data_IF_047455827925
#
_entry.id   IF_047455827925
#
_cell.length_a   1.000
_cell.length_b   1.000
_cell.length_c   1.000
_cell.angle_alpha   90.00
_cell.angle_beta   90.00
_cell.angle_gamma   90.00
#
_symmetry.space_group_name_H-M   'P 1'
#
loop_
_entity.id
_entity.type
_entity.pdbx_description
1 polymer ?
#
# COMPACT_ATOMS: atom_id res chain seq x y z
N UNK A 1 25.88 69.21 29.64
CA UNK A 1 25.48 68.11 29.05
C UNK A 1 25.42 67.96 27.71
N UNK A 2 26.25 66.78 27.58
CA UNK A 2 26.54 65.82 26.27
C UNK A 2 25.24 65.69 24.99
N UNK A 3 24.92 65.96 24.02
CA UNK A 3 24.18 66.03 23.12
C UNK A 3 24.24 64.54 22.29
N UNK A 4 22.70 63.78 22.97
CA UNK A 4 22.67 62.38 22.37
C UNK A 4 22.09 62.57 20.98
N UNK A 5 22.66 62.69 20.23
CA UNK A 5 22.34 62.51 18.54
C UNK A 5 23.01 61.36 18.34
N UNK A 6 21.64 60.15 17.81
CA UNK A 6 21.93 58.84 17.57
C UNK A 6 22.80 59.13 15.83
N UNK A 7 23.85 57.87 15.35
CA UNK A 7 24.12 58.01 14.16
C UNK A 7 22.96 57.95 13.02
N UNK A 8 22.83 58.52 12.08
CA UNK A 8 22.03 58.13 10.85
C UNK A 8 22.77 57.25 10.28
N UNK A 9 22.57 55.98 10.32
CA UNK A 9 22.64 54.29 9.80
C UNK A 9 22.08 54.68 8.14
N UNK A 10 22.56 54.57 6.72
CA UNK A 10 22.02 55.10 5.93
C UNK A 10 21.69 53.67 5.55
N UNK A 11 19.88 53.15 5.62
CA UNK A 11 19.68 51.60 5.17
C UNK A 11 20.59 51.17 3.88
N UNK A 12 20.95 50.25 3.81
CA UNK A 12 21.61 49.22 2.93
C UNK A 12 20.53 49.07 1.82
N UNK A 13 20.07 50.22 1.04
CA UNK A 13 19.12 49.87 -0.46
C UNK A 13 19.85 48.97 -1.20
N UNK A 14 19.11 47.74 -0.86
CA UNK A 14 19.04 46.56 -1.68
C UNK A 14 18.48 46.71 -2.95
N UNK A 15 19.20 46.86 -3.87
CA UNK A 15 18.97 46.92 -4.68
C UNK A 15 17.60 45.97 -5.43
N UNK A 16 16.62 46.56 -5.27
CA UNK A 16 15.00 45.37 -5.34
C UNK A 16 15.17 44.93 -7.14
N UNK A 17 16.25 44.37 -7.72
CA UNK A 17 15.95 43.94 -9.34
C UNK A 17 15.02 42.47 -8.88
N UNK A 18 13.80 42.58 -9.70
CA UNK A 18 12.69 41.88 -10.17
C UNK A 18 13.34 41.38 -11.71
N UNK A 19 13.13 40.21 -11.56
CA UNK A 19 13.29 39.29 -12.96
C UNK A 19 12.66 40.07 -14.43
N UNK A 20 13.40 40.38 -15.16
CA UNK A 20 12.70 40.63 -16.39
C UNK A 20 11.58 39.39 -16.95
N UNK A 21 10.62 39.38 -17.82
CA UNK A 21 10.23 38.37 -18.74
C UNK A 21 11.29 37.62 -19.81
N UNK A 22 12.01 38.84 -20.27
CA UNK A 22 12.75 38.28 -21.02
C UNK A 22 13.72 37.62 -20.34
N UNK A 23 14.64 37.74 -19.39
CA UNK A 23 15.37 37.23 -18.81
C UNK A 23 14.67 35.73 -17.59
N UNK A 24 13.79 35.15 -17.91
CA UNK A 24 12.96 34.20 -17.35
C UNK A 24 12.64 33.32 -18.85
N UNK A 25 12.16 34.01 -20.09
CA UNK A 25 12.26 33.08 -21.04
C UNK A 25 13.73 32.52 -21.31
N UNK A 26 14.29 33.64 -21.14
CA UNK A 26 15.85 32.84 -21.74
C UNK A 26 16.36 31.45 -20.93
N UNK A 27 16.23 31.60 -19.38
CA UNK A 27 16.41 30.81 -18.42
C UNK A 27 15.79 29.52 -18.77
N UNK A 28 14.06 29.83 -19.17
CA UNK A 28 13.42 28.73 -19.18
C UNK A 28 14.46 27.86 -20.60
N UNK A 29 14.57 28.56 -21.42
CA UNK A 29 14.97 28.27 -22.48
C UNK A 29 16.27 27.27 -22.24
N UNK A 30 17.07 27.56 -21.53
CA UNK A 30 18.82 27.23 -20.87
C UNK A 30 18.15 25.87 -20.14
N UNK A 31 16.96 25.56 -19.52
CA UNK A 31 16.62 24.90 -18.93
C UNK A 31 16.33 23.95 -19.23
N UNK A 32 15.71 24.33 -20.57
CA UNK A 32 14.60 23.05 -21.48
C UNK A 32 15.94 22.15 -22.05
N UNK A 33 17.30 23.25 -23.30
CA UNK A 33 18.11 22.77 -23.77
C UNK A 33 18.84 21.80 -22.07
N UNK A 34 19.47 21.91 -21.33
CA UNK A 34 19.71 20.92 -20.73
C UNK A 34 18.90 19.76 -20.09
N UNK A 35 17.58 20.12 -19.86
CA UNK A 35 16.57 19.04 -19.43
C UNK A 35 16.60 18.17 -20.65
N UNK A 36 16.29 18.34 -22.02
CA UNK A 36 16.57 17.82 -23.05
C UNK A 36 17.68 16.84 -23.19
N UNK A 37 18.89 17.49 -22.99
CA UNK A 37 20.37 16.66 -22.90
C UNK A 37 20.54 15.49 -21.88
N UNK A 38 19.59 16.17 -20.61
CA UNK A 38 20.23 15.57 -19.30
C UNK A 38 18.77 14.19 -19.40
N UNK A 39 17.59 14.31 -19.28
CA UNK A 39 16.45 13.59 -19.49
C UNK A 39 16.72 12.00 -19.76
N UNK A 40 17.28 12.00 -21.39
CA UNK A 40 17.37 10.41 -21.73
C UNK A 40 18.43 9.70 -21.02
N UNK A 41 19.34 10.48 -20.17
CA UNK A 41 20.37 9.74 -19.49
C UNK A 41 19.65 9.30 -18.21
N UNK A 42 18.91 9.67 -17.50
CA UNK A 42 17.71 9.48 -16.23
C UNK A 42 17.24 8.49 -16.51
N UNK A 43 16.39 8.38 -17.98
CA UNK A 43 15.03 7.20 -17.83
C UNK A 43 15.47 5.89 -17.60
N UNK A 44 16.65 5.26 -18.21
CA UNK A 44 17.41 3.95 -17.34
C UNK A 44 17.09 3.89 -15.79
N UNK A 45 17.61 4.88 -14.91
CA UNK A 45 17.49 5.15 -13.78
C UNK A 45 16.42 5.26 -12.97
N UNK A 46 15.38 5.62 -13.73
CA UNK A 46 14.00 5.90 -13.12
C UNK A 46 13.34 4.63 -13.30
N UNK A 47 13.63 4.14 -14.85
CA UNK A 47 12.69 2.67 -14.93
C UNK A 47 13.33 1.50 -14.03
N UNK A 48 14.32 1.41 -13.54
CA UNK A 48 15.03 0.52 -12.68
C UNK A 48 14.00 1.02 -10.78
N UNK A 49 14.26 2.10 -10.68
CA UNK A 49 13.80 2.73 -9.48
C UNK A 49 12.21 2.40 -9.13
N UNK A 50 11.27 2.81 -9.89
CA UNK A 50 10.06 2.03 -10.42
C UNK A 50 10.19 0.87 -9.94
N UNK A 51 10.39 -0.28 -10.58
CA UNK A 51 10.25 -1.69 -10.27
C UNK A 51 10.44 -1.94 -8.83
N UNK A 52 11.55 -1.00 -8.41
CA UNK A 52 12.51 -1.42 -6.70
C UNK A 52 11.00 -0.75 -5.94
N UNK A 53 10.77 -0.11 -6.20
CA UNK A 53 9.54 0.56 -5.30
C UNK A 53 8.30 -0.10 -5.78
N UNK A 54 8.18 -0.75 -6.57
CA UNK A 54 6.93 -1.71 -6.61
C UNK A 54 6.80 -3.03 -5.55
N UNK A 55 8.28 -3.48 -5.89
CA UNK A 55 9.25 -4.77 -5.22
C UNK A 55 8.87 -4.59 -3.78
N UNK A 56 8.74 -3.25 -3.17
CA UNK A 56 8.94 -2.87 -1.79
C UNK A 56 7.40 -2.45 -1.24
N UNK A 57 6.58 -2.81 -2.02
CA UNK A 57 5.20 -2.21 -1.66
C UNK A 57 5.14 -3.68 -1.66
N UNK A 58 5.00 -4.60 -2.53
CA UNK A 58 4.89 -5.70 -2.20
C UNK A 58 4.84 -6.59 -1.45
N UNK A 59 6.19 -6.38 -1.12
CA UNK A 59 6.99 -7.24 0.41
C UNK A 59 6.05 -6.71 1.50
N UNK A 60 6.13 -4.93 1.21
CA UNK A 60 5.01 -4.25 2.74
C UNK A 60 3.89 -5.33 3.04
N UNK A 61 3.43 -5.35 1.99
CA UNK A 61 1.73 -5.80 1.59
C UNK A 61 1.76 -7.22 2.15
N UNK A 62 2.78 -7.91 2.00
CA UNK A 62 2.97 -9.54 2.31
C UNK A 62 3.15 -9.67 3.50
N UNK A 63 4.28 -8.47 3.96
CA UNK A 63 4.24 -8.81 5.55
C UNK A 63 3.11 -8.49 6.22
N UNK A 64 2.19 -7.45 6.24
CA UNK A 64 0.96 -7.08 6.43
C UNK A 64 -0.10 -8.34 6.44
N UNK A 65 0.14 -8.78 5.42
CA UNK A 65 -1.43 -10.65 5.09
C UNK A 65 -0.44 -11.32 6.14
N UNK A 66 1.22 -11.52 6.25
CA UNK A 66 1.56 -12.25 7.08
C UNK A 66 1.20 -12.31 8.47
N UNK A 67 1.29 -11.03 9.21
CA UNK A 67 0.73 -10.80 10.54
C UNK A 67 -0.68 -10.39 11.12
N UNK A 68 -1.43 -10.45 9.65
CA UNK A 68 -3.13 -10.66 9.74
C UNK A 68 -3.03 -12.55 10.00
N UNK A 69 -2.61 -12.72 8.75
CA UNK A 69 -3.01 -14.13 8.90
C UNK A 69 -2.44 -14.98 10.45
N UNK A 70 -1.29 -14.51 10.70
CA UNK A 70 -0.55 -14.71 12.59
C UNK A 70 -1.38 -14.39 13.57
N UNK A 71 -2.28 -13.43 13.12
CA UNK A 71 -2.82 -13.17 14.52
C UNK A 71 -4.35 -14.00 14.90
N UNK A 72 -4.83 -13.63 13.20
CA UNK A 72 -6.32 -14.14 13.10
C UNK A 72 -6.10 -15.51 13.55
N UNK A 73 -5.31 -16.27 13.46
CA UNK A 73 -4.63 -18.23 13.66
C UNK A 73 -5.51 -18.57 12.06
N UNK A 74 -5.36 -17.48 10.77
CA UNK A 74 -6.14 -18.06 9.70
C UNK A 74 -5.43 -18.09 8.96
N UNK A 75 -5.69 -18.69 7.38
CA UNK A 75 -4.77 -18.99 6.36
C UNK A 75 -5.35 -17.47 5.30
N UNK A 76 -4.15 -16.91 4.89
CA UNK A 76 -4.31 -15.60 3.69
C UNK A 76 -3.59 -16.19 2.79
N UNK A 77 -4.54 -16.24 1.30
CA UNK A 77 -3.76 -16.52 0.17
C UNK A 77 -3.23 -15.13 -0.42
N UNK A 78 -1.85 -14.99 -0.68
CA UNK A 78 -1.66 -14.09 -1.58
C UNK A 78 -1.69 -13.96 -3.21
N UNK A 79 -2.43 -13.55 -3.80
CA UNK A 79 -2.32 -13.40 -5.46
C UNK A 79 -0.90 -12.23 -5.84
N UNK A 80 -0.76 -12.97 -6.84
CA UNK A 80 0.35 -11.90 -7.52
C UNK A 80 0.12 -12.47 -9.09
N UNK A 81 -0.61 -11.21 -9.72
CA UNK A 81 -0.28 -11.34 -11.22
C UNK A 81 0.80 -10.04 -11.58
N UNK A 82 1.90 -10.75 -12.23
CA UNK A 82 2.88 -10.17 -12.64
C UNK A 82 2.50 -9.87 -14.28
N UNK A 83 1.22 -10.00 -14.87
CA UNK A 83 1.04 -9.53 -17.03
C UNK A 83 0.15 -8.21 -16.07
N UNK A 84 -0.94 -8.34 -14.83
CA UNK A 84 -2.03 -7.03 -14.97
C UNK A 84 -1.02 -6.45 -14.21
N UNK A 85 0.22 -6.34 -13.11
CA UNK A 85 0.51 -5.57 -12.03
C UNK A 85 -0.39 -5.57 -11.18
N UNK A 86 -0.77 -6.64 -10.82
CA UNK A 86 -2.67 -6.27 -9.21
C UNK A 86 -1.98 -7.76 -8.49
N UNK A 87 -2.04 -7.10 -7.40
CA UNK A 87 -1.96 -8.08 -6.07
C UNK A 87 -2.69 -7.83 -5.41
N UNK A 88 -3.28 -8.91 -4.21
CA UNK A 88 -4.54 -9.28 -3.46
C UNK A 88 -4.21 -9.94 -2.48
N UNK A 89 -4.91 -10.07 -1.62
CA UNK A 89 -5.23 -10.97 -0.68
C UNK A 89 -6.61 -11.23 -0.62
N UNK A 90 -6.52 -13.07 -0.33
CA UNK A 90 -8.07 -13.54 -0.22
C UNK A 90 -7.59 -14.30 1.10
N UNK A 91 -8.99 -14.08 2.06
CA UNK A 91 -9.23 -14.88 2.77
C UNK A 91 -10.23 -15.74 2.87
N UNK A 92 -9.89 -16.80 3.62
CA UNK A 92 -11.19 -18.18 2.79
C UNK A 92 -12.05 -18.12 4.70
N UNK A 93 -12.90 -17.58 4.38
CA UNK A 93 -14.40 -17.84 5.27
C UNK A 93 -14.77 -19.27 5.49
N UNK A 94 -14.82 -20.01 6.15
CA UNK A 94 -15.37 -21.16 6.48
C UNK A 94 -16.90 -20.71 6.84
N UNK A 95 -17.95 -21.41 5.75
CA UNK A 95 -19.42 -20.66 6.80
C UNK A 95 -19.24 -22.37 8.60
N UNK A 96 -19.69 -21.02 9.45
CA UNK A 96 -20.09 -21.91 10.61
C UNK A 96 -20.83 -23.65 10.28
N UNK A 97 -20.70 -24.70 10.72
CA UNK A 97 -21.07 -25.79 10.47
C UNK A 97 -22.45 -25.38 10.98
N UNK A 98 -23.42 -25.88 10.50
CA UNK A 98 -24.86 -26.13 10.90
C UNK A 98 -24.73 -27.32 11.34
N UNK A 99 -24.59 -27.50 12.70
CA UNK A 99 -24.59 -28.21 13.61
C UNK A 99 -25.82 -29.52 14.08
N UNK A 100 -26.73 -28.82 13.17
CA UNK A 100 -28.09 -29.40 13.27
C UNK A 100 -28.68 -30.48 11.99
N UNK A 101 -27.95 -29.76 10.90
CA UNK A 101 -27.62 -30.50 9.44
C UNK A 101 -26.72 -31.74 9.75
N UNK A 102 -25.27 -31.19 10.70
CA UNK A 102 -24.19 -32.13 10.71
C UNK A 102 -25.40 -33.73 11.68
N UNK A 103 -25.37 -32.86 12.56
CA UNK A 103 -26.49 -33.96 14.16
C UNK A 103 -27.31 -34.71 12.95
N UNK A 104 -27.79 -34.68 12.09
CA UNK A 104 -28.71 -35.58 11.45
C UNK A 104 -28.27 -36.24 10.03
N UNK A 105 -27.06 -35.94 9.50
CA UNK A 105 -26.18 -36.37 8.30
C UNK A 105 -25.47 -37.49 9.32
N UNK A 106 -25.18 -37.53 10.54
CA UNK A 106 -24.38 -38.37 11.56
C UNK A 106 -25.16 -38.94 12.61
N UNK A 107 -26.54 -38.76 12.19
CA UNK A 107 -27.47 -39.67 13.22
C UNK A 107 -27.27 -41.47 12.96
N UNK A 108 -26.34 -41.70 14.14
CA UNK A 108 -26.25 -43.54 14.26
C UNK A 108 -27.93 -44.12 13.37
N UNK A 109 -27.29 -45.09 12.63
CA UNK A 109 -28.58 -45.86 12.34
C UNK A 109 -29.23 -45.89 13.17
N UNK A 110 -31.03 -46.03 13.36
CA UNK A 110 -31.35 -46.23 14.13
C UNK A 110 -31.55 -48.08 14.44
N UNK A 111 -30.94 -48.15 15.81
CA UNK A 111 -30.85 -49.74 16.26
C UNK A 111 -32.15 -50.35 16.12
N UNK A 112 -32.51 -50.82 15.10
CA UNK A 112 -33.26 -52.05 14.54
C UNK A 112 -33.45 -52.59 16.15
N UNK A 113 -34.07 -51.95 17.98
CA UNK A 113 -33.73 -52.97 18.68
C UNK A 113 -35.09 -53.99 18.84
N UNK A 114 -34.41 -55.05 18.72
CA UNK A 114 -35.29 -56.32 19.71
C UNK A 114 -37.00 -56.69 19.05
N UNK A 115 -36.82 -57.33 18.57
CA UNK A 115 -38.58 -57.93 18.81
C UNK A 115 -39.23 -57.98 20.14
N UNK A 116 -40.40 -57.62 20.93
CA UNK A 116 -40.29 -57.08 21.94
C UNK A 116 -41.11 -58.32 21.74
N UNK A 117 -40.69 -59.55 22.30
CA UNK A 117 -41.44 -60.96 22.66
C UNK A 117 -42.61 -60.64 23.59
N UNK A 118 -43.60 -59.70 23.96
CA UNK A 118 -44.44 -59.55 24.83
C UNK A 118 -45.54 -61.03 25.18
N UNK A 119 -45.30 -61.71 25.68
CA UNK A 119 -46.05 -62.80 26.69
C UNK A 119 -47.25 -62.75 26.07
N UNK A 120 -47.58 -63.89 25.97
CA UNK A 120 -49.26 -64.72 25.42
C UNK A 120 -49.58 -65.52 26.58
N UNK A 121 -50.16 -65.45 27.54
CA UNK A 121 -50.88 -66.21 28.42
C UNK A 121 -51.52 -67.18 27.98
#
# INVERSE_FOLDING_TARGET
MPDCRAPYRPGISRGRGGFTLLELSVVMVLLAIAAAVAAPQFFPALRFASAEWEARQLAGFGTEAAAEACLFKDSVFVRIDLSGQEYWAVRLIYPDPDLDKLAEQYAPPPIMGGQQTGNRL
#
